data_IF_208091537371
#
_entry.id   IF_208091537371
#
_cell.length_a   1.000
_cell.length_b   1.000
_cell.length_c   1.000
_cell.angle_alpha   90.00
_cell.angle_beta   90.00
_cell.angle_gamma   90.00
#
_symmetry.space_group_name_H-M   'P 1'
#
loop_
_entity.id
_entity.type
_entity.pdbx_description
1 polymer ?
#
# COMPACT_ATOMS: atom_id res chain seq x y z
N UNK A 1 7.32 -6.41 -34.64
CA UNK A 1 6.60 -6.81 -33.08
C UNK A 1 5.87 -5.52 -32.52
N UNK A 2 4.59 -4.75 -33.31
CA UNK A 2 4.49 -3.76 -33.47
C UNK A 2 2.91 -4.47 -32.68
N UNK A 3 2.19 -5.31 -32.77
CA UNK A 3 0.65 -5.52 -33.41
C UNK A 3 0.38 -6.79 -31.59
N UNK A 4 1.48 -7.11 -31.21
CA UNK A 4 1.36 -8.16 -30.25
C UNK A 4 1.38 -6.80 -28.71
N UNK A 5 2.44 -5.87 -28.98
CA UNK A 5 1.93 -5.14 -28.06
C UNK A 5 0.68 -4.14 -27.61
N UNK A 6 0.14 -3.52 -28.73
CA UNK A 6 -1.32 -3.29 -28.87
C UNK A 6 -2.04 -4.06 -28.34
N UNK A 7 -2.07 -5.33 -28.51
CA UNK A 7 -3.29 -6.30 -28.09
C UNK A 7 -3.53 -6.20 -26.53
N UNK A 8 -2.14 -6.87 -26.21
CA UNK A 8 -1.82 -7.25 -24.67
C UNK A 8 -2.50 -5.73 -23.77
N UNK A 9 -2.18 -4.67 -24.06
CA UNK A 9 -2.58 -3.13 -23.60
C UNK A 9 -4.12 -2.87 -23.89
N UNK A 10 -4.78 -3.66 -25.01
CA UNK A 10 -5.93 -3.27 -24.95
C UNK A 10 -6.71 -4.65 -24.15
N UNK A 11 -6.00 -5.69 -24.14
CA UNK A 11 -7.36 -7.03 -23.18
C UNK A 11 -6.94 -6.18 -21.62
N UNK A 12 -5.52 -5.32 -21.26
CA UNK A 12 -5.35 -4.68 -19.80
C UNK A 12 -6.33 -3.60 -19.46
N UNK A 13 -6.33 -2.52 -20.63
CA UNK A 13 -7.72 -1.76 -20.59
C UNK A 13 -9.43 -2.23 -20.34
N UNK A 14 -9.26 -3.38 -21.04
CA UNK A 14 -10.87 -4.35 -20.46
C UNK A 14 -10.36 -4.23 -19.15
N UNK A 15 -9.67 -5.59 -18.61
CA UNK A 15 -9.36 -5.76 -17.74
C UNK A 15 -9.62 -4.81 -16.32
N UNK A 16 -8.64 -3.56 -16.83
CA UNK A 16 -9.21 -2.12 -15.70
C UNK A 16 -10.85 -1.63 -15.73
N UNK A 17 -11.15 -1.99 -17.10
CA UNK A 17 -12.45 -1.50 -16.97
C UNK A 17 -13.51 -2.21 -15.97
N UNK A 18 -13.25 -3.80 -16.54
CA UNK A 18 -14.17 -4.42 -15.32
C UNK A 18 -13.95 -4.48 -14.07
N UNK A 19 -12.60 -4.16 -13.55
CA UNK A 19 -12.18 -4.07 -11.97
C UNK A 19 -12.68 -3.34 -11.08
N UNK A 20 -12.80 -1.63 -12.11
CA UNK A 20 -13.18 -0.45 -11.76
C UNK A 20 -14.58 -0.41 -11.73
N UNK A 21 -15.33 -1.44 -12.58
CA UNK A 21 -16.63 -0.98 -12.64
C UNK A 21 -17.38 -2.31 -11.53
N UNK A 22 -16.27 -3.13 -10.88
CA UNK A 22 -16.63 -4.12 -9.93
C UNK A 22 -16.88 -5.91 -9.63
N UNK A 23 -16.57 -5.71 -11.38
CA UNK A 23 -16.68 -7.02 -12.24
C UNK A 23 -15.02 -7.73 -11.74
N UNK A 24 -14.82 -8.04 -10.71
CA UNK A 24 -13.89 -8.42 -10.31
C UNK A 24 -13.30 -9.71 -10.58
N UNK A 25 -13.45 -10.74 -10.99
CA UNK A 25 -13.90 -12.14 -11.37
C UNK A 25 -13.36 -12.19 -13.05
N UNK A 26 -14.05 -11.19 -13.45
CA UNK A 26 -13.72 -11.17 -15.30
C UNK A 26 -12.48 -10.40 -15.37
N UNK A 27 -12.24 -9.34 -14.42
CA UNK A 27 -10.82 -8.46 -14.51
C UNK A 27 -9.81 -9.14 -14.59
N UNK A 28 -9.71 -9.91 -13.35
CA UNK A 28 -8.05 -10.84 -12.70
C UNK A 28 -8.52 -12.24 -13.89
N UNK A 29 -9.43 -12.73 -14.47
CA UNK A 29 -9.49 -13.60 -15.39
C UNK A 29 -8.04 -13.11 -16.59
N UNK A 30 -8.63 -11.67 -17.53
CA UNK A 30 -7.73 -11.21 -18.16
C UNK A 30 -6.44 -10.98 -18.14
N UNK A 31 -6.03 -10.20 -16.50
CA UNK A 31 -5.03 -10.58 -16.55
C UNK A 31 -4.40 -11.98 -16.01
N UNK A 32 -4.68 -12.40 -15.85
CA UNK A 32 -4.05 -14.11 -15.76
C UNK A 32 -4.00 -14.61 -16.84
N UNK A 33 -4.83 -14.41 -17.65
CA UNK A 33 -4.32 -15.24 -19.34
C UNK A 33 -3.42 -14.19 -20.15
N UNK A 34 -2.99 -12.83 -19.69
CA UNK A 34 -2.12 -12.23 -19.90
C UNK A 34 -0.66 -12.33 -19.50
N UNK A 35 -0.54 -13.03 -18.31
CA UNK A 35 0.78 -13.44 -16.76
C UNK A 35 1.33 -14.87 -17.83
N UNK A 36 0.38 -15.67 -18.45
CA UNK A 36 0.36 -17.05 -19.21
C UNK A 36 1.08 -16.41 -20.61
N UNK A 37 1.17 -15.52 -21.25
CA UNK A 37 1.20 -15.02 -22.26
C UNK A 37 2.30 -14.33 -22.95
N UNK A 38 2.72 -13.25 -21.72
CA UNK A 38 3.15 -12.05 -21.85
C UNK A 38 4.52 -12.01 -21.02
N UNK A 39 5.48 -11.38 -21.13
CA UNK A 39 6.61 -11.42 -19.56
C UNK A 39 6.24 -10.39 -18.71
N UNK A 40 6.77 -10.69 -17.20
CA UNK A 40 6.54 -9.87 -16.18
C UNK A 40 6.69 -8.40 -16.31
N UNK A 41 8.01 -7.68 -17.16
CA UNK A 41 7.72 -6.62 -18.18
C UNK A 41 7.12 -6.03 -18.73
N UNK A 42 6.51 -6.90 -19.09
CA UNK A 42 5.54 -5.90 -20.12
C UNK A 42 3.67 -5.48 -19.74
N UNK A 43 3.37 -6.72 -18.23
CA UNK A 43 2.22 -6.23 -18.12
C UNK A 43 2.16 -5.62 -16.52
N UNK A 44 4.16 -5.60 -15.74
CA UNK A 44 3.91 -4.89 -14.65
C UNK A 44 3.60 -3.78 -14.44
N UNK A 45 3.89 -3.03 -15.31
CA UNK A 45 4.03 -1.28 -15.01
C UNK A 45 2.07 -1.00 -15.30
N UNK A 46 1.95 -1.83 -15.65
CA UNK A 46 0.22 -1.87 -16.06
C UNK A 46 -0.40 -2.12 -14.59
N UNK A 47 -0.27 -3.14 -14.54
CA UNK A 47 -0.74 -3.85 -12.78
C UNK A 47 -0.56 -2.21 -11.75
N UNK A 48 0.89 -2.16 -11.57
CA UNK A 48 1.06 -0.96 -10.31
C UNK A 48 0.32 0.26 -11.12
N UNK A 49 0.08 0.50 -12.26
CA UNK A 49 -1.22 1.63 -12.12
C UNK A 49 -2.41 1.42 -12.33
N UNK A 50 -2.73 0.12 -12.35
CA UNK A 50 -4.24 -0.37 -11.92
C UNK A 50 -4.54 -0.10 -10.75
N UNK A 51 -3.37 -0.31 -9.51
CA UNK A 51 -3.62 -0.31 -8.04
C UNK A 51 -3.56 0.98 -7.63
N UNK A 52 -3.06 2.38 -8.54
CA UNK A 52 -3.54 3.03 -8.13
C UNK A 52 -4.54 3.94 -8.76
N UNK A 53 -5.31 3.37 -9.24
CA UNK A 53 -7.12 3.86 -9.81
C UNK A 53 -8.09 2.53 -9.29
N UNK A 54 -7.54 1.49 -8.48
CA UNK A 54 -8.90 0.62 -8.18
C UNK A 54 -9.79 1.08 -6.97
N UNK A 55 -11.14 0.73 -6.77
CA UNK A 55 -11.66 1.42 -5.55
C UNK A 55 -11.03 0.24 -4.37
N UNK A 56 -11.08 1.23 -3.14
CA UNK A 56 -10.08 0.71 -1.80
C UNK A 56 -11.11 -0.38 -1.51
N UNK A 57 -12.56 -1.04 -2.07
CA UNK A 57 -13.38 -1.64 -1.68
C UNK A 57 -13.11 -2.91 -2.22
N UNK A 58 -12.06 -3.00 -3.20
CA UNK A 58 -12.02 -3.94 -4.19
C UNK A 58 -10.53 -4.56 -3.96
N UNK A 59 -9.41 -3.46 -3.63
CA UNK A 59 -8.06 -3.47 -3.59
C UNK A 59 -7.27 -4.84 -3.12
N UNK A 60 -7.44 -5.09 -2.17
CA UNK A 60 -7.11 -6.49 -1.32
C UNK A 60 -8.09 -7.55 -2.12
N UNK A 61 -8.79 -7.99 -2.52
CA UNK A 61 -9.62 -8.76 -3.18
C UNK A 61 -8.77 -8.70 -4.49
N UNK A 62 -8.52 -8.13 -5.30
CA UNK A 62 -7.69 -7.90 -6.13
C UNK A 62 -6.11 -8.62 -6.43
N UNK A 63 -5.49 -7.83 -4.85
CA UNK A 63 -4.09 -8.36 -4.83
C UNK A 63 -4.22 -9.60 -4.19
N UNK A 64 -5.29 -10.26 -3.32
CA UNK A 64 -5.30 -11.62 -3.25
C UNK A 64 -5.15 -12.59 -4.09
N UNK A 65 -5.79 -12.27 -5.12
CA UNK A 65 -5.91 -12.97 -6.84
C UNK A 65 -4.78 -12.60 -7.66
N UNK A 66 -4.41 -11.73 -7.66
CA UNK A 66 -2.83 -11.46 -8.75
C UNK A 66 -2.27 -11.24 -7.78
N UNK A 67 -1.45 -10.85 -7.02
CA UNK A 67 -0.32 -10.16 -6.53
C UNK A 67 0.67 -11.15 -6.04
N UNK A 68 0.67 -12.51 -6.42
CA UNK A 68 1.72 -13.03 -6.60
C UNK A 68 2.36 -13.72 -7.92
N UNK A 69 1.71 -12.72 -9.14
CA UNK A 69 2.05 -12.75 -10.81
C UNK A 69 2.85 -11.59 -11.02
N UNK A 70 3.08 -11.22 -10.00
CA UNK A 70 3.85 -9.52 -10.29
C UNK A 70 4.56 -8.68 -9.07
N UNK A 71 5.31 -8.06 -9.79
CA UNK A 71 6.68 -7.70 -8.93
C UNK A 71 6.16 -6.45 -8.15
N UNK A 72 5.17 -6.45 -7.25
CA UNK A 72 5.15 -5.38 -6.27
C UNK A 72 6.48 -4.03 -6.07
N UNK A 73 7.78 -4.29 -5.77
CA UNK A 73 8.50 -3.70 -5.66
C UNK A 73 8.94 -3.00 -6.66
N UNK A 74 8.50 -3.18 -7.78
CA UNK A 74 8.75 -2.47 -9.29
C UNK A 74 7.69 -1.31 -9.05
N UNK A 75 6.58 -1.16 -8.24
CA UNK A 75 6.24 -0.43 -8.38
C UNK A 75 6.28 1.34 -7.59
N UNK A 76 6.42 2.30 -8.08
CA UNK A 76 6.91 3.85 -7.85
C UNK A 76 5.65 3.88 -7.04
N UNK A 77 4.85 3.45 -6.87
CA UNK A 77 3.17 4.32 -6.04
C UNK A 77 2.56 3.55 -5.13
N UNK A 78 2.88 2.83 -4.06
CA UNK A 78 2.33 2.12 -3.61
C UNK A 78 1.75 2.82 -2.51
N UNK A 79 1.51 4.26 -2.59
CA UNK A 79 0.58 5.31 -1.45
C UNK A 79 -0.96 4.45 -1.41
N UNK A 80 -1.42 4.45 -2.60
CA UNK A 80 -3.12 4.25 -2.28
C UNK A 80 -3.27 2.46 -1.89
N UNK A 81 -2.16 1.85 -1.47
CA UNK A 81 -2.31 0.18 -0.90
C UNK A 81 -2.54 0.20 0.46
N UNK A 82 -1.85 1.36 0.90
CA UNK A 82 -1.62 1.67 2.16
C UNK A 82 -2.69 2.63 2.84
N UNK A 83 -3.42 3.66 1.68
CA UNK A 83 -4.43 4.07 2.35
C UNK A 83 -5.47 3.38 2.15
N UNK A 84 -5.98 2.21 1.25
CA UNK A 84 -7.10 1.81 0.82
C UNK A 84 -7.04 0.63 2.64
N UNK A 85 -5.92 0.56 3.04
CA UNK A 85 -5.88 -0.09 4.67
C UNK A 85 -6.57 1.11 5.40
N UNK A 86 -5.68 2.32 5.75
CA UNK A 86 -6.28 3.45 6.04
C UNK A 86 -8.08 3.23 6.27
N UNK A 87 -8.70 3.62 5.21
CA UNK A 87 -9.92 3.60 4.46
C UNK A 87 -11.01 2.25 4.85
N UNK A 88 -10.10 0.92 4.74
CA UNK A 88 -10.77 -0.02 5.18
C UNK A 88 -10.46 -0.67 6.65
N UNK A 89 -9.69 0.32 7.77
CA UNK A 89 -9.36 0.17 8.65
C UNK A 89 -8.40 -1.22 9.03
N UNK A 90 -8.11 -2.14 8.06
CA UNK A 90 -7.35 -3.15 7.62
C UNK A 90 -6.08 -2.98 8.09
N UNK A 91 -5.23 -3.55 8.86
CA UNK A 91 -3.50 -3.95 8.81
C UNK A 91 -3.86 -5.55 7.87
N UNK A 92 -3.43 -5.79 6.86
CA UNK A 92 -3.26 -7.06 6.08
C UNK A 92 -1.90 -6.86 5.97
N UNK A 93 -1.41 -8.24 4.91
CA UNK A 93 0.02 -8.55 4.52
C UNK A 93 0.37 -7.72 3.21
N UNK A 94 -0.40 -7.09 2.40
CA UNK A 94 -0.58 -6.12 1.30
C UNK A 94 0.35 -4.83 1.98
N UNK A 95 -0.75 -4.15 2.92
CA UNK A 95 -0.44 -2.98 3.59
C UNK A 95 0.75 -3.18 3.86
N UNK A 96 1.55 -3.81 4.63
CA UNK A 96 3.05 -4.54 5.71
C UNK A 96 3.69 -4.33 4.16
N UNK A 97 2.95 -4.98 3.33
CA UNK A 97 4.44 -5.20 2.29
C UNK A 97 4.60 -4.05 1.34
N UNK A 98 3.76 -3.28 1.25
CA UNK A 98 3.20 -1.81 0.39
C UNK A 98 4.28 -0.90 1.75
N UNK A 99 4.26 -0.88 2.68
CA UNK A 99 4.73 0.28 3.58
C UNK A 99 6.37 -0.43 3.90
N UNK A 100 6.65 -1.41 3.62
CA UNK A 100 8.38 -1.89 3.35
C UNK A 100 9.38 -2.07 1.97
N UNK A 101 8.26 -1.74 0.76
CA UNK A 101 8.38 -1.30 -0.18
C UNK A 101 9.13 0.11 -0.26
N UNK A 102 7.96 0.86 0.59
CA UNK A 102 8.19 2.43 0.56
C UNK A 102 9.31 3.05 1.18
N UNK A 103 9.82 2.56 2.33
CA UNK A 103 11.01 1.83 2.83
C UNK A 103 11.85 1.60 2.29
N UNK A 104 12.07 0.51 1.75
CA UNK A 104 13.24 0.37 0.99
C UNK A 104 13.79 1.29 -0.61
N UNK A 105 12.91 1.68 -1.13
CA UNK A 105 12.80 2.57 -2.31
C UNK A 105 12.93 3.84 -1.44
N UNK A 106 13.51 4.30 0.07
CA UNK A 106 13.53 5.50 -0.11
C UNK A 106 12.54 6.52 -0.09
N UNK A 107 10.62 6.38 0.12
CA UNK A 107 10.11 6.99 -0.12
C UNK A 107 9.23 7.64 0.78
N UNK A 108 10.43 8.76 1.38
CA UNK A 108 10.12 9.61 2.23
C UNK A 108 9.22 10.27 2.39
N UNK A 109 9.07 11.30 1.81
CA UNK A 109 8.26 12.12 1.20
C UNK A 109 6.58 11.25 1.11
N UNK A 110 6.48 10.16 0.33
CA UNK A 110 5.01 9.48 -0.26
C UNK A 110 4.97 9.07 1.88
N UNK A 111 5.92 8.38 2.56
CA UNK A 111 5.36 7.82 4.25
C UNK A 111 4.63 9.03 5.16
N UNK A 112 5.92 10.02 4.68
CA UNK A 112 5.16 11.96 5.41
C UNK A 112 3.52 12.25 4.77
N UNK A 113 3.65 12.33 3.81
CA UNK A 113 2.23 12.63 3.12
C UNK A 113 1.20 11.61 3.63
N UNK A 114 1.24 10.22 4.06
CA UNK A 114 0.25 9.40 4.12
C UNK A 114 0.30 9.39 5.93
N UNK A 115 1.36 9.90 6.55
CA UNK A 115 1.21 10.03 7.86
C UNK A 115 0.32 11.44 8.75
N UNK A 116 0.97 12.24 7.39
CA UNK A 116 -0.06 13.65 8.03
C UNK A 116 -1.27 13.36 7.81
N UNK A 117 -2.01 13.11 6.47
CA UNK A 117 -3.48 12.29 6.16
C UNK A 117 -4.08 11.80 6.98
N UNK A 118 -2.95 10.56 7.57
CA UNK A 118 -4.51 9.75 8.71
C UNK A 118 -4.29 10.45 9.90
N UNK A 119 -3.95 11.46 10.76
CA UNK A 119 -3.85 11.99 11.58
C UNK A 119 -4.92 13.30 11.33
N UNK A 120 -5.76 13.01 9.89
CA UNK A 120 -6.83 14.06 10.10
C UNK A 120 -7.77 13.02 10.31
N UNK A 121 -7.98 11.65 10.26
CA UNK A 121 -8.71 10.71 10.66
C UNK A 121 -9.00 10.17 11.63
N UNK A 122 -9.58 10.51 12.67
CA UNK A 122 -9.81 10.00 14.34
C UNK A 122 -9.98 8.53 14.45
N UNK A 123 -10.39 7.68 13.32
CA UNK A 123 -11.04 6.48 13.15
C UNK A 123 -10.13 5.41 13.18
N UNK A 124 -9.12 6.06 12.44
CA UNK A 124 -7.65 4.87 12.26
C UNK A 124 -7.77 3.95 13.58
N UNK A 125 -7.21 2.62 13.70
CA UNK A 125 -6.88 1.92 14.26
C UNK A 125 -5.48 2.32 14.60
N UNK A 126 -5.29 1.76 15.94
CA UNK A 126 -4.17 1.62 16.29
C UNK A 126 -2.84 0.84 16.01
N UNK A 127 -3.23 -0.03 15.47
CA UNK A 127 -2.09 -1.25 14.80
C UNK A 127 -1.43 -0.58 13.59
N UNK A 128 -2.60 0.62 12.56
CA UNK A 128 -1.99 1.19 11.61
C UNK A 128 -1.31 2.60 11.52
N UNK A 129 -1.72 2.63 12.71
CA UNK A 129 -0.55 4.05 13.48
C UNK A 129 0.52 3.60 13.67
N UNK A 130 0.80 2.54 14.31
CA UNK A 130 1.67 1.71 14.67
C UNK A 130 2.95 1.49 14.07
N UNK A 131 2.26 0.88 13.09
CA UNK A 131 2.59 0.36 11.06
C UNK A 131 3.31 1.75 10.51
N UNK A 132 2.84 2.63 10.34
CA UNK A 132 2.94 3.64 9.58
C UNK A 132 3.92 4.50 10.02
N UNK A 133 4.50 4.41 11.73
CA UNK A 133 4.96 5.06 12.14
C UNK A 133 6.37 4.09 12.56
N UNK A 134 6.43 2.72 12.75
CA UNK A 134 7.78 2.16 12.18
C UNK A 134 7.93 2.39 11.27
N UNK A 135 7.32 2.28 10.00
CA UNK A 135 7.79 2.75 8.50
C UNK A 135 8.11 4.22 8.48
N UNK A 136 8.01 4.90 9.24
CA UNK A 136 8.58 6.45 8.99
C UNK A 136 9.78 6.71 10.02
N UNK A 137 10.05 5.80 10.95
CA UNK A 137 11.49 5.82 11.70
C UNK A 137 12.36 4.97 10.99
N UNK A 138 12.37 4.09 10.18
CA UNK A 138 13.10 3.37 9.40
C UNK A 138 13.86 4.27 8.14
N UNK A 139 12.80 5.36 7.74
CA UNK A 139 13.26 6.57 6.66
C UNK A 139 14.01 7.88 7.56
N UNK A 140 13.72 7.82 8.71
CA UNK A 140 14.97 8.54 9.34
C UNK A 140 13.65 9.88 9.75
N UNK A 141 12.51 9.44 9.88
CA UNK A 141 11.08 10.42 10.50
C UNK A 141 10.48 10.38 11.65
N UNK A 142 11.85 10.26 12.48
CA UNK A 142 11.20 10.32 13.64
C UNK A 142 10.14 11.23 14.70
N UNK A 143 10.37 12.23 14.01
CA UNK A 143 9.02 13.39 14.50
C UNK A 143 7.84 12.97 14.61
N UNK A 144 7.17 13.07 12.83
CA UNK A 144 6.18 12.38 12.42
C UNK A 144 5.58 11.16 12.86
N UNK A 145 7.05 10.07 13.22
CA UNK A 145 6.62 8.51 13.42
C UNK A 145 6.48 8.97 15.12
N UNK A 146 6.96 10.00 15.89
CA UNK A 146 6.38 9.81 17.39
C UNK A 146 5.34 10.42 17.28
N UNK A 147 4.86 11.25 16.64
CA UNK A 147 3.28 11.89 16.66
C UNK A 147 2.27 10.78 16.46
N UNK A 148 2.44 9.95 15.47
CA UNK A 148 1.65 8.73 15.15
C UNK A 148 1.83 7.45 16.68
N UNK A 149 2.73 7.31 17.34
CA UNK A 149 2.80 6.31 18.15
C UNK A 149 2.39 6.96 19.10
N UNK A 150 2.30 8.09 19.65
CA UNK A 150 1.50 9.25 20.91
C UNK A 150 -0.13 8.70 20.61
N UNK A 151 -0.41 9.27 19.38
CA UNK A 151 -1.95 8.60 18.91
C UNK A 151 -2.13 7.50 19.13
N UNK A 152 -1.78 6.33 18.69
CA UNK A 152 -1.50 5.03 18.66
C UNK A 152 -1.75 4.77 20.26
N UNK A 153 -0.78 5.25 21.16
CA UNK A 153 -0.83 5.36 22.50
C UNK A 153 -2.19 6.08 23.15
N UNK A 154 -2.84 6.59 22.78
CA UNK A 154 -3.38 7.68 23.20
C UNK A 154 -5.06 6.33 22.66
N UNK A 155 -5.00 5.68 21.73
CA UNK A 155 -5.97 4.91 21.55
C UNK A 155 -5.75 3.42 22.13
N UNK A 156 -4.90 3.26 22.94
CA UNK A 156 -4.59 1.72 24.36
C UNK A 156 -3.33 1.04 23.36
N UNK A 157 -2.71 1.08 22.21
CA UNK A 157 -2.17 0.37 21.85
C UNK A 157 -0.79 0.50 22.87
N UNK A 158 -0.43 -1.30 23.43
CA UNK A 158 0.57 -1.43 24.34
C UNK A 158 2.17 -0.98 23.71
N UNK A 159 2.46 -1.48 22.64
CA UNK A 159 3.79 -1.21 22.01
C UNK A 159 3.94 0.06 21.60
N UNK A 160 3.27 0.88 21.28
CA UNK A 160 3.29 2.28 21.09
C UNK A 160 3.38 3.24 22.40
N UNK A 161 2.64 2.66 23.14
CA UNK A 161 2.55 2.82 24.40
C UNK A 161 4.47 3.17 25.15
N UNK A 162 5.12 1.78 25.27
CA UNK A 162 6.36 1.33 25.77
C UNK A 162 7.02 2.18 24.46
N UNK A 163 7.06 2.35 23.26
CA UNK A 163 7.73 2.99 22.85
C UNK A 163 7.90 4.53 23.04
N UNK A 164 7.02 5.25 23.65
CA UNK A 164 6.85 6.72 23.65
C UNK A 164 7.88 7.07 25.09
N UNK A 165 7.19 6.29 25.77
CA UNK A 165 8.14 6.03 27.25
C UNK A 165 9.27 5.78 27.31
N UNK A 166 10.18 4.78 26.20
CA UNK A 166 11.37 5.10 26.10
C UNK A 166 12.06 6.37 25.45
N UNK A 167 11.42 7.16 24.52
CA UNK A 167 11.71 8.39 24.15
C UNK A 167 11.88 9.12 25.04
N UNK A 168 10.72 9.18 26.26
CA UNK A 168 10.89 10.23 27.33
C UNK A 168 12.01 10.31 28.30
N UNK A 169 12.63 9.05 28.16
CA UNK A 169 13.59 8.66 29.30
C UNK A 169 14.70 9.07 28.68
N UNK A 170 14.88 8.89 27.62
CA UNK A 170 16.39 9.59 26.77
C UNK A 170 16.34 10.63 26.90
N UNK A 171 15.03 11.32 26.86
CA UNK A 171 15.16 13.06 26.91
C UNK A 171 15.65 14.06 28.39
N UNK A 172 15.42 12.85 29.42
CA UNK A 172 15.64 13.29 30.47
C UNK A 172 17.00 12.51 31.26
N UNK A 173 18.00 12.23 30.36
CA UNK A 173 19.50 12.06 30.66
C UNK A 173 20.28 12.74 29.53
#
# INVERSE_FOLDING_TARGET
MTIVKSEIIRKLMDAKKFLLDGYIDEGVKIVLEITKSSTKSEYNWFICNLLESIDCRYMFQVLDKIGSYFDLDKCQNLKSVVECGVINNTLNEHVNKALDILVIQGKRDKLEEIGREILKNNEVSASILVAIANALRRVGDERDATTLLIEACKKGEKEACNAVNTLTVRSVM
#
